data_IF_140757317992
#
_entry.id   IF_140757317992
#
_cell.length_a   1.000
_cell.length_b   1.000
_cell.length_c   1.000
_cell.angle_alpha   90.00
_cell.angle_beta   90.00
_cell.angle_gamma   90.00
#
_symmetry.space_group_name_H-M   'P 1'
#
loop_
_entity.id
_entity.type
_entity.pdbx_description
1 polymer ?
#
# COMPACT_ATOMS: atom_id res chain seq x y z
N UNK A 1 -1.37 23.38 9.71
CA UNK A 1 -0.81 22.29 10.73
C UNK A 1 -1.62 21.37 9.82
N UNK A 2 -1.09 20.03 9.38
CA UNK A 2 -1.97 18.97 9.32
C UNK A 2 -2.89 18.18 10.32
N UNK A 3 -3.88 18.30 10.02
CA UNK A 3 -4.84 17.24 10.90
C UNK A 3 -4.14 15.93 11.24
N UNK A 4 -3.95 15.39 9.73
CA UNK A 4 -3.47 13.82 10.14
C UNK A 4 -2.41 14.12 8.92
N UNK A 5 -1.09 13.54 9.41
CA UNK A 5 0.58 13.97 8.47
C UNK A 5 0.87 12.37 7.89
N UNK A 6 -0.11 10.93 8.45
CA UNK A 6 0.67 9.98 7.78
C UNK A 6 -0.21 9.12 7.56
N UNK A 7 -0.60 9.62 6.35
CA UNK A 7 -1.98 8.54 5.69
C UNK A 7 -1.27 6.86 5.01
N UNK A 8 -2.05 6.12 5.21
CA UNK A 8 -2.32 4.77 4.68
C UNK A 8 -2.86 4.17 4.09
N UNK A 9 -2.98 4.20 2.80
CA UNK A 9 -3.79 3.60 1.89
C UNK A 9 -2.97 2.02 1.17
N UNK A 10 -4.19 1.62 1.53
CA UNK A 10 -3.90 0.18 1.38
C UNK A 10 -4.63 -0.52 -0.49
N UNK A 11 -3.82 -0.82 -1.01
CA UNK A 11 -3.98 -0.60 -2.15
C UNK A 11 -4.51 -2.32 -2.70
N UNK A 12 -5.63 -1.93 -3.52
CA UNK A 12 -6.66 -3.44 -3.72
C UNK A 12 -5.75 -4.10 -5.15
N UNK A 13 -4.77 -5.30 -5.30
CA UNK A 13 -4.19 -5.43 -6.33
C UNK A 13 -5.51 -5.87 -7.34
N UNK A 14 -6.27 -6.58 -7.28
CA UNK A 14 -7.30 -6.94 -8.04
C UNK A 14 -8.08 -5.88 -9.24
N UNK A 15 -7.61 -4.44 -9.41
CA UNK A 15 -8.29 -3.32 -10.09
C UNK A 15 -7.44 -2.43 -10.38
N UNK A 16 -7.39 -1.92 -11.13
CA UNK A 16 -6.57 -0.48 -11.40
C UNK A 16 -6.64 0.79 -11.20
N UNK A 17 -8.32 0.47 -11.06
CA UNK A 17 -8.63 2.16 -10.01
C UNK A 17 -8.76 1.76 -8.62
N UNK A 18 -8.03 3.00 -8.00
CA UNK A 18 -8.15 2.63 -6.47
C UNK A 18 -8.76 3.98 -6.07
N UNK A 19 -9.91 3.97 -5.56
CA UNK A 19 -11.06 4.24 -4.98
C UNK A 19 -9.76 4.90 -3.42
N UNK A 20 -9.28 4.39 -2.85
CA UNK A 20 -8.70 4.53 -1.46
C UNK A 20 -7.58 5.81 -1.63
N UNK A 21 -6.64 5.55 -2.88
CA UNK A 21 -5.90 6.28 -3.18
C UNK A 21 -6.28 7.96 -3.15
N UNK A 22 -7.15 7.48 -4.35
CA UNK A 22 -8.15 8.84 -5.00
C UNK A 22 -8.39 9.92 -3.88
N UNK A 23 -9.13 9.16 -2.83
CA UNK A 23 -9.80 9.42 -1.44
C UNK A 23 -8.45 10.14 -0.72
N UNK A 24 -7.30 9.60 -0.55
CA UNK A 24 -6.12 9.79 0.04
C UNK A 24 -5.41 11.20 -0.31
N UNK A 25 -5.16 11.41 -1.57
CA UNK A 25 -5.33 12.66 -2.34
C UNK A 25 -6.18 13.77 -2.33
N UNK A 26 -7.11 13.74 -2.28
CA UNK A 26 -7.94 14.40 -1.57
C UNK A 26 -8.27 15.07 -0.62
N UNK A 27 -8.09 14.49 0.76
CA UNK A 27 -7.66 14.77 1.58
C UNK A 27 -6.27 15.67 2.02
N UNK A 28 -4.83 14.80 1.31
CA UNK A 28 -3.96 15.72 1.37
C UNK A 28 -4.15 16.75 0.56
N UNK A 29 -4.97 17.21 -0.34
CA UNK A 29 -4.96 18.85 -1.07
C UNK A 29 -6.05 19.79 -0.55
N UNK A 30 -6.82 19.21 1.02
CA UNK A 30 -7.47 19.53 1.59
C UNK A 30 -6.73 20.21 3.19
N UNK A 31 -6.48 18.62 3.84
CA UNK A 31 -5.74 18.90 5.01
C UNK A 31 -4.10 18.85 5.40
N UNK A 32 -3.24 18.59 4.23
CA UNK A 32 -2.05 17.89 4.04
C UNK A 32 -1.59 16.92 4.17
N UNK A 33 -0.58 16.36 5.02
CA UNK A 33 -0.42 15.04 5.12
C UNK A 33 0.88 14.28 4.30
N UNK A 34 1.45 13.27 4.56
CA UNK A 34 1.83 12.13 3.65
C UNK A 34 0.86 10.95 3.25
N UNK A 35 1.22 10.36 2.31
CA UNK A 35 0.66 8.96 2.15
C UNK A 35 1.60 7.83 1.33
N UNK A 36 0.87 6.69 2.20
CA UNK A 36 2.04 5.36 1.38
C UNK A 36 1.01 5.19 1.06
N UNK A 37 1.13 4.21 -0.12
CA UNK A 37 0.63 3.27 -0.93
C UNK A 37 0.77 1.87 -0.60
N UNK A 38 0.39 0.90 0.26
CA UNK A 38 0.60 -0.11 0.75
C UNK A 38 -0.01 -1.33 0.44
N UNK A 39 0.85 -2.33 0.00
CA UNK A 39 0.22 -3.94 -0.82
C UNK A 39 0.94 -4.69 -0.08
N UNK A 40 0.61 -5.61 1.15
CA UNK A 40 1.23 -7.08 1.14
C UNK A 40 0.28 -8.07 0.13
N UNK A 41 1.77 -8.72 -0.64
CA UNK A 41 1.36 -9.74 -1.22
C UNK A 41 2.12 -11.21 -0.69
N UNK A 42 1.70 -12.22 -0.96
CA UNK A 42 1.52 -13.67 -1.14
C UNK A 42 1.37 -14.29 -2.16
N UNK A 43 2.41 -14.93 -2.70
CA UNK A 43 1.55 -16.54 -3.41
C UNK A 43 1.97 -17.86 -3.22
N UNK A 44 1.49 -18.59 -2.29
CA UNK A 44 1.24 -19.42 -1.35
C UNK A 44 2.31 -20.70 -2.98
N UNK A 45 1.76 -20.93 -3.67
CA UNK A 45 2.54 -21.24 -4.74
C UNK A 45 4.24 -21.33 -5.10
N UNK A 46 5.00 -20.36 -4.66
CA UNK A 46 5.95 -19.86 -4.84
C UNK A 46 6.72 -20.45 -3.78
N UNK A 47 5.61 -20.37 -2.01
CA UNK A 47 6.45 -21.64 -0.75
C UNK A 47 6.39 -22.74 -1.27
N UNK A 48 5.31 -23.00 -1.33
CA UNK A 48 5.68 -24.73 -2.02
C UNK A 48 6.47 -25.26 -3.04
N UNK A 49 6.88 -24.77 -4.05
CA UNK A 49 8.47 -25.02 -4.73
C UNK A 49 9.42 -25.95 -4.34
N UNK A 50 9.46 -27.32 -4.37
CA UNK A 50 10.83 -27.58 -4.29
C UNK A 50 11.66 -27.38 -5.06
N UNK A 51 11.56 -27.26 -6.27
CA UNK A 51 12.37 -26.85 -7.27
C UNK A 51 13.23 -25.91 -7.54
N UNK A 52 12.99 -24.89 -6.63
CA UNK A 52 13.75 -23.76 -6.37
C UNK A 52 14.59 -23.93 -4.90
N UNK A 53 15.89 -23.31 -5.34
CA UNK A 53 16.57 -22.85 -4.04
C UNK A 53 16.27 -21.69 -3.37
N UNK A 54 16.60 -21.87 -2.29
CA UNK A 54 16.17 -20.23 -1.50
C UNK A 54 16.93 -19.07 -2.08
N UNK A 55 17.47 -19.27 -2.74
CA UNK A 55 17.85 -18.06 -3.36
C UNK A 55 17.06 -17.70 -4.83
N UNK A 56 16.94 -18.91 -5.58
CA UNK A 56 16.10 -18.96 -6.31
C UNK A 56 14.46 -18.39 -5.98
N UNK A 57 13.79 -18.94 -5.08
CA UNK A 57 12.92 -18.66 -4.54
C UNK A 57 12.81 -17.05 -3.71
N UNK A 58 13.85 -16.43 -3.58
CA UNK A 58 14.10 -14.84 -2.79
C UNK A 58 14.14 -14.16 -4.12
N UNK A 59 14.96 -14.87 -5.65
CA UNK A 59 14.76 -13.83 -6.34
C UNK A 59 13.63 -13.44 -7.25
N UNK A 60 12.64 -14.69 -7.15
CA UNK A 60 11.07 -14.72 -7.58
C UNK A 60 10.63 -13.67 -6.78
N UNK A 61 10.51 -13.79 -5.37
CA UNK A 61 9.76 -13.19 -4.28
C UNK A 61 9.91 -11.62 -5.09
N UNK A 62 11.28 -11.33 -5.01
CA UNK A 62 11.88 -9.70 -5.60
C UNK A 62 10.99 -9.48 -6.37
N UNK A 63 11.32 -10.30 -7.98
CA UNK A 63 10.72 -10.20 -8.91
C UNK A 63 9.20 -9.82 -8.68
N UNK A 64 8.09 -10.55 -8.18
CA UNK A 64 7.19 -9.91 -8.00
C UNK A 64 6.70 -8.81 -7.27
N UNK A 65 7.60 -8.25 -5.80
CA UNK A 65 7.28 -7.12 -5.57
C UNK A 65 7.91 -5.84 -6.38
N UNK A 66 9.10 -6.44 -7.18
CA UNK A 66 9.55 -5.27 -8.09
C UNK A 66 8.35 -5.08 -9.05
N UNK A 67 7.81 -6.11 -9.96
CA UNK A 67 6.54 -5.96 -10.61
C UNK A 67 5.16 -4.80 -10.15
N UNK A 68 4.86 -5.34 -8.80
CA UNK A 68 3.59 -4.48 -8.28
C UNK A 68 4.43 -3.21 -7.64
N UNK A 69 5.43 -3.03 -7.39
CA UNK A 69 6.07 -1.87 -7.08
C UNK A 69 5.63 -0.57 -8.38
N UNK A 70 6.15 -1.34 -9.75
CA UNK A 70 6.04 -0.64 -11.20
C UNK A 70 4.55 -0.30 -10.95
N UNK A 71 3.78 -1.38 -10.88
CA UNK A 71 2.21 -0.93 -11.27
C UNK A 71 1.67 0.18 -10.49
N UNK A 72 2.00 0.05 -8.98
CA UNK A 72 1.37 0.87 -8.15
C UNK A 72 1.59 2.23 -8.55
N UNK A 73 3.37 2.64 -8.92
CA UNK A 73 3.66 3.65 -9.39
C UNK A 73 3.09 4.20 -10.79
N UNK A 74 2.42 3.27 -11.49
CA UNK A 74 1.81 3.50 -12.66
C UNK A 74 0.30 4.18 -12.24
N UNK A 75 -0.30 3.66 -11.36
CA UNK A 75 -1.13 4.03 -10.69
C UNK A 75 -1.60 4.83 -10.44
N UNK A 76 -0.02 5.18 -9.92
CA UNK A 76 -0.08 6.80 -8.97
C UNK A 76 0.58 8.22 -9.91
N UNK A 77 0.79 7.74 -10.65
CA UNK A 77 1.93 8.26 -11.77
C UNK A 77 1.16 9.99 -11.86
N UNK A 78 -0.12 10.62 -12.22
CA UNK A 78 -0.28 11.46 -12.37
C UNK A 78 -0.36 12.42 -10.84
N UNK A 79 -0.95 11.59 -9.62
CA UNK A 79 -0.54 12.50 -8.10
C UNK A 79 1.17 12.66 -8.09
N UNK A 80 1.98 11.59 -8.72
CA UNK A 80 3.03 12.24 -8.37
C UNK A 80 4.00 13.08 -9.32
N UNK A 81 3.71 13.12 -10.31
CA UNK A 81 3.90 14.55 -11.02
C UNK A 81 3.69 15.57 -10.86
N UNK A 82 2.11 15.50 -10.30
CA UNK A 82 1.67 16.95 -9.73
C UNK A 82 2.63 17.01 -8.49
N UNK A 83 3.50 16.14 -7.74
CA UNK A 83 3.77 16.64 -6.63
C UNK A 83 3.29 16.17 -4.88
N UNK A 84 2.41 15.47 -5.43
CA UNK A 84 1.35 14.94 -4.28
C UNK A 84 2.73 13.90 -3.71
N UNK A 85 3.23 13.89 -2.31
CA UNK A 85 3.93 12.80 -1.40
C UNK A 85 3.00 11.62 -1.19
N UNK A 86 3.61 10.38 -2.43
CA UNK A 86 3.08 9.35 -2.46
C UNK A 86 4.26 8.49 -2.00
N UNK A 87 5.08 7.84 -0.93
CA UNK A 87 5.62 6.43 -1.03
C UNK A 87 5.27 5.04 -1.28
N UNK A 88 5.64 4.46 -1.95
CA UNK A 88 5.22 3.27 -2.66
C UNK A 88 5.74 2.10 -1.61
N UNK A 89 5.23 1.22 -1.16
CA UNK A 89 5.35 -0.26 -0.63
C UNK A 89 5.10 -1.22 -0.58
N UNK A 90 5.70 -2.07 -1.15
CA UNK A 90 5.16 -3.54 -1.15
C UNK A 90 6.17 -4.39 -0.18
N UNK A 91 5.37 -5.30 0.30
CA UNK A 91 6.14 -6.52 1.51
C UNK A 91 5.18 -8.06 0.70
N UNK A 92 5.95 -8.92 0.59
CA UNK A 92 6.17 -9.80 1.02
C UNK A 92 5.07 -10.66 2.62
N UNK A 93 4.19 -11.29 2.63
CA UNK A 93 3.68 -11.39 3.71
C UNK A 93 2.23 -12.47 4.06
N UNK A 94 2.61 -13.87 4.44
CA UNK A 94 1.54 -14.79 4.04
C UNK A 94 0.24 -13.94 4.79
N UNK A 95 0.09 -13.14 5.80
CA UNK A 95 -1.03 -12.70 6.87
C UNK A 95 -0.75 -11.01 6.39
N UNK A 96 -2.45 -10.49 5.51
CA UNK A 96 -1.80 -9.55 4.88
C UNK A 96 -2.30 -8.06 5.74
N UNK A 97 -3.54 -8.40 6.57
CA UNK A 97 -3.96 -7.57 7.69
C UNK A 97 -3.17 -7.34 8.97
N UNK A 98 -2.64 -8.40 9.27
CA UNK A 98 -0.99 -8.48 9.91
C UNK A 98 -0.35 -7.42 9.99
N UNK A 99 0.31 -7.50 8.28
CA UNK A 99 1.23 -6.62 7.69
C UNK A 99 0.71 -5.12 7.90
N UNK A 100 -0.30 -5.04 7.47
CA UNK A 100 -1.11 -3.94 7.76
C UNK A 100 -1.25 -3.12 8.81
N UNK A 101 -1.13 -3.88 10.09
CA UNK A 101 -1.10 -3.50 11.57
C UNK A 101 0.15 -3.29 11.87
N UNK A 102 1.06 -3.73 10.76
CA UNK A 102 2.43 -3.50 11.91
C UNK A 102 2.82 -2.45 10.96
N UNK A 103 2.67 -2.19 9.97
CA UNK A 103 3.26 -0.90 8.89
C UNK A 103 2.49 0.68 9.68
N UNK A 104 1.58 0.42 10.46
CA UNK A 104 0.88 1.62 10.81
C UNK A 104 1.57 1.51 12.41
N UNK A 105 1.55 0.76 12.86
CA UNK A 105 2.55 1.25 14.09
C UNK A 105 3.71 1.26 13.64
N UNK A 106 4.64 0.46 12.82
CA UNK A 106 6.22 0.74 12.71
C UNK A 106 6.53 2.14 11.78
N UNK A 107 5.15 2.65 11.12
CA UNK A 107 5.20 3.45 10.32
C UNK A 107 4.35 5.13 11.24
N UNK A 108 4.21 4.83 11.99
CA UNK A 108 2.96 5.96 12.92
C UNK A 108 2.24 6.44 11.85
N UNK A 109 1.61 5.74 11.00
CA UNK A 109 0.03 6.25 10.35
C UNK A 109 -1.02 6.59 11.40
N UNK A 110 -1.51 7.59 10.97
CA UNK A 110 -2.50 8.20 11.61
C UNK A 110 -4.13 8.59 10.93
N UNK A 111 -4.01 7.73 9.98
CA UNK A 111 -5.46 7.24 9.03
C UNK A 111 -5.00 6.48 8.17
N UNK A 112 -5.82 5.33 7.95
CA UNK A 112 -5.54 3.92 6.97
C UNK A 112 -6.99 4.32 6.18
N UNK A 113 -6.82 4.32 5.14
CA UNK A 113 -7.99 4.05 3.95
C UNK A 113 -7.83 2.97 3.31
N UNK A 114 -8.97 2.21 3.00
CA UNK A 114 -9.12 1.08 2.01
C UNK A 114 -10.31 0.99 1.37
N UNK A 115 -10.58 0.76 0.03
CA UNK A 115 -11.26 0.81 -0.64
C UNK A 115 -12.25 -0.96 0.06
N UNK A 116 -13.64 -0.93 -0.34
CA UNK A 116 -14.70 -1.83 0.44
C UNK A 116 -15.45 -2.09 -0.30
N UNK A 117 -15.41 -1.74 -1.44
CA UNK A 117 -16.30 -1.39 -2.90
C UNK A 117 -15.75 -0.47 -3.37
N UNK A 118 -16.00 -0.70 -5.07
CA UNK A 118 -15.29 0.38 -5.95
C UNK A 118 -16.75 1.59 -5.87
N UNK A 119 -17.13 1.56 -4.69
CA UNK A 119 -18.05 3.33 -4.81
C UNK A 119 -17.51 3.17 -2.90
N UNK A 120 -17.37 2.23 -1.91
CA UNK A 120 -17.31 2.93 -1.03
C UNK A 120 -15.63 2.58 -0.02
N UNK A 121 -15.05 3.72 0.29
CA UNK A 121 -14.04 3.46 1.10
C UNK A 121 -13.69 3.81 2.46
N UNK A 122 -13.55 2.97 3.36
CA UNK A 122 -13.19 2.73 4.70
C UNK A 122 -12.26 3.38 4.84
N UNK A 123 -12.26 4.40 5.82
CA UNK A 123 -11.23 4.88 6.57
C UNK A 123 -11.31 5.02 7.66
N UNK A 124 -10.29 4.72 8.34
CA UNK A 124 -10.08 4.45 10.08
C UNK A 124 -8.98 5.32 10.60
N UNK A 125 -9.46 5.75 11.34
CA UNK A 125 -8.13 6.82 12.55
C UNK A 125 -7.90 5.92 13.39
N UNK A 126 -6.42 6.46 13.65
CA UNK A 126 -5.58 5.56 14.43
C UNK A 126 -5.25 6.28 15.68
N UNK A 127 -5.17 5.57 16.71
CA UNK A 127 -4.59 6.60 17.88
C UNK A 127 -2.89 6.47 18.50
N UNK A 128 -2.56 6.39 16.95
CA UNK A 128 -1.06 6.42 17.21
C UNK A 128 -0.24 7.28 18.15
N UNK A 129 0.54 7.22 18.92
CA UNK A 129 1.37 8.29 20.04
C UNK A 129 2.79 7.82 19.71
#
# INVERSE_FOLDING_TARGET
MAMYQNMLVVIDPNQDDQPALRRAVYLHQRIGGKIKAFLPIYDFSYEMTTLLSPDERTAMRQGVISQRTDWIHEQAKYYLNAGVPIEIKVVWHNRPFEAIIQEVISGGHDLVLKMVSPTHVFIVRTLIR
#
